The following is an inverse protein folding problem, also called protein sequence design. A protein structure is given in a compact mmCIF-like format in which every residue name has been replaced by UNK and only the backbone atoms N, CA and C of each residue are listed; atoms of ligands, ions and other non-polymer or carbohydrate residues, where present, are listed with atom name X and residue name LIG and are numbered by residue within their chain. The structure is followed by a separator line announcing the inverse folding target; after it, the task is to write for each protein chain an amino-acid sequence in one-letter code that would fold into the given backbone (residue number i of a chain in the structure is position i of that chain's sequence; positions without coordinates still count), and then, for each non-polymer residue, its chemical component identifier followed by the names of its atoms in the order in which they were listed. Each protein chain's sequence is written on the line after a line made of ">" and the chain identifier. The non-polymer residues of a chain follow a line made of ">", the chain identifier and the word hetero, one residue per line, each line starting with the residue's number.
data_IF_250564037851
#
_entry.id   IF_250564037851
#
_cell.length_a   1.000
_cell.length_b   1.000
_cell.length_c   1.000
_cell.angle_alpha   90.00
_cell.angle_beta   90.00
_cell.angle_gamma   90.00
#
_symmetry.space_group_name_H-M   'P 1'
#
loop_
_entity.id
_entity.type
_entity.pdbx_description
1 polymer ?
#
# COMPACT_ATOMS: atom_id res chain seq x y z
N UNK A 1 36.77 -30.69 40.26
CA UNK A 1 36.28 -29.46 40.69
C UNK A 1 36.44 -28.42 39.17
N UNK A 2 35.48 -27.33 38.99
CA UNK A 2 35.53 -26.37 38.93
C UNK A 2 33.93 -25.63 38.48
N UNK A 3 32.86 -25.90 39.60
CA UNK A 3 31.87 -25.52 39.09
C UNK A 3 31.95 -23.56 38.11
N UNK A 4 30.84 -23.51 37.06
CA UNK A 4 30.83 -22.40 36.37
C UNK A 4 29.08 -22.13 36.49
N UNK A 5 28.87 -20.96 37.05
CA UNK A 5 27.52 -20.88 37.42
C UNK A 5 27.03 -20.18 37.03
N UNK A 6 25.27 -20.26 37.05
CA UNK A 6 24.28 -20.12 36.18
C UNK A 6 24.05 -18.40 36.26
N UNK A 7 23.78 -17.79 35.35
CA UNK A 7 23.13 -16.80 34.78
C UNK A 7 21.97 -16.64 34.17
N UNK A 8 20.68 -16.21 35.54
CA UNK A 8 19.30 -16.71 35.00
C UNK A 8 18.98 -15.14 34.39
N UNK A 9 17.92 -15.53 33.02
CA UNK A 9 16.92 -14.94 32.32
C UNK A 9 17.07 -12.88 32.44
N UNK A 10 17.05 -12.58 31.65
CA UNK A 10 16.78 -11.58 31.31
C UNK A 10 15.64 -11.24 30.77
N UNK A 11 14.49 -10.30 32.02
CA UNK A 11 13.15 -10.60 31.42
C UNK A 11 13.00 -9.00 30.26
N UNK A 12 12.20 -9.70 29.07
CA UNK A 12 11.60 -7.79 28.69
C UNK A 12 11.09 -7.33 29.59
N UNK A 13 11.41 -5.75 29.86
CA UNK A 13 11.42 -4.97 30.21
C UNK A 13 9.82 -3.98 29.51
N UNK A 14 8.79 -4.10 29.87
CA UNK A 14 7.33 -3.71 29.68
C UNK A 14 7.53 -2.15 30.35
N UNK A 15 7.79 -1.10 29.24
CA UNK A 15 8.04 0.45 28.98
C UNK A 15 7.02 0.52 28.51
N UNK A 16 6.06 1.16 28.98
CA UNK A 16 5.25 2.27 28.76
C UNK A 16 4.12 1.84 27.54
N UNK A 17 2.79 1.97 28.06
CA UNK A 17 1.77 2.00 27.33
C UNK A 17 1.43 3.31 26.23
N UNK A 18 1.68 3.73 25.49
CA UNK A 18 1.40 4.70 24.20
C UNK A 18 0.95 4.25 23.19
N UNK A 19 0.10 3.51 23.32
CA UNK A 19 0.54 2.22 21.82
C UNK A 19 -0.58 2.25 20.62
N UNK A 20 -0.49 3.63 20.06
CA UNK A 20 -1.32 4.72 19.18
C UNK A 20 -0.53 5.52 18.15
N UNK A 21 0.49 6.14 18.45
CA UNK A 21 0.98 7.05 17.89
C UNK A 21 2.47 6.48 16.93
N UNK A 22 3.57 5.69 17.37
CA UNK A 22 4.87 5.67 17.79
C UNK A 22 5.53 4.32 17.46
N UNK A 23 5.01 3.42 17.02
CA UNK A 23 5.60 2.10 16.88
C UNK A 23 5.78 2.60 15.24
N UNK A 24 6.60 3.35 15.58
CA UNK A 24 7.69 4.19 13.69
C UNK A 24 7.49 2.98 12.97
N UNK A 25 6.94 3.02 12.33
CA UNK A 25 7.14 1.72 11.03
C UNK A 25 8.22 2.19 10.57
N UNK A 26 9.42 1.02 10.98
CA UNK A 26 10.37 0.97 10.46
C UNK A 26 10.69 1.28 9.29
N UNK A 27 11.09 2.07 8.41
CA UNK A 27 10.60 2.31 6.73
C UNK A 27 11.75 1.47 5.88
N UNK A 28 10.75 0.48 4.86
CA UNK A 28 11.78 -0.12 4.93
C UNK A 28 12.64 0.55 3.45
N UNK A 29 13.98 0.28 3.56
CA UNK A 29 14.44 0.94 2.24
C UNK A 29 13.91 0.46 0.74
N UNK A 30 14.24 1.35 0.06
CA UNK A 30 13.52 1.54 -1.20
C UNK A 30 13.58 0.31 -1.83
N UNK A 31 14.64 -0.38 -2.13
CA UNK A 31 14.70 -1.35 -3.22
C UNK A 31 14.18 -2.46 -2.41
N UNK A 32 13.99 -2.67 -0.92
CA UNK A 32 13.85 -3.94 0.07
C UNK A 32 11.78 -3.38 0.19
N UNK A 33 11.06 -2.67 -0.04
CA UNK A 33 10.06 -2.21 -0.13
C UNK A 33 9.60 -2.45 -1.45
N UNK A 34 10.28 -1.99 -3.13
CA UNK A 34 10.04 -2.17 -4.03
C UNK A 34 9.89 -4.06 -4.21
N UNK A 35 10.89 -4.42 -3.53
CA UNK A 35 10.66 -6.48 -3.70
C UNK A 35 9.27 -6.58 -2.89
N UNK A 36 9.28 -6.53 -2.13
CA UNK A 36 8.30 -6.45 -0.66
C UNK A 36 7.06 -6.65 -2.01
N UNK A 37 6.72 -5.51 -2.22
CA UNK A 37 4.97 -4.99 -2.90
C UNK A 37 4.95 -5.82 -4.23
N UNK A 38 6.26 -6.04 -4.80
CA UNK A 38 6.15 -7.29 -6.18
C UNK A 38 5.78 -8.61 -5.76
N UNK A 39 6.47 -9.11 -4.65
CA UNK A 39 5.98 -10.34 -4.29
C UNK A 39 4.75 -10.04 -2.88
N UNK A 40 4.12 -9.64 -2.91
CA UNK A 40 2.64 -9.46 -2.31
C UNK A 40 2.03 -9.22 -3.89
N UNK A 41 2.31 -8.95 -4.61
CA UNK A 41 1.44 -9.28 -5.70
C UNK A 41 1.33 -10.56 -6.37
N UNK A 42 1.90 -11.42 -6.21
CA UNK A 42 2.15 -12.76 -6.52
C UNK A 42 1.00 -13.73 -6.50
N UNK A 43 0.17 -12.85 -4.90
CA UNK A 43 -1.08 -13.36 -4.29
C UNK A 43 -2.68 -12.62 -5.22
N UNK A 44 -2.14 -11.78 -6.13
CA UNK A 44 -3.21 -10.68 -6.13
C UNK A 44 -3.91 -11.96 -7.27
N UNK A 45 -5.32 -11.56 -7.68
CA UNK A 45 -5.53 -12.29 -9.40
C UNK A 45 -4.73 -11.71 -10.48
N UNK A 46 -4.58 -12.36 -11.69
CA UNK A 46 -3.51 -12.46 -12.75
C UNK A 46 -3.49 -10.86 -13.15
N UNK A 47 -4.62 -10.32 -13.42
CA UNK A 47 -5.24 -8.97 -14.20
C UNK A 47 -4.94 -7.71 -13.52
N UNK A 48 -5.12 -7.97 -12.06
CA UNK A 48 -4.43 -6.98 -10.69
C UNK A 48 -3.28 -6.86 -10.80
N UNK A 49 -2.88 -8.47 -10.97
CA UNK A 49 -1.11 -8.15 -11.07
C UNK A 49 -0.17 -7.75 -11.92
N UNK A 50 -0.81 -7.95 -12.77
CA UNK A 50 0.07 -7.18 -14.18
C UNK A 50 -0.31 -5.91 -14.36
N UNK A 51 -1.51 -5.18 -13.91
CA UNK A 51 -1.54 -4.12 -13.36
C UNK A 51 -1.10 -3.57 -12.59
N UNK A 52 -1.05 -4.01 -11.74
CA UNK A 52 0.06 -2.92 -10.06
C UNK A 52 1.39 -3.63 -10.36
N UNK A 53 1.70 -4.53 -10.91
CA UNK A 53 3.86 -4.82 -11.28
C UNK A 53 3.69 -3.20 -12.28
N UNK A 54 2.92 -3.50 -13.78
CA UNK A 54 3.28 -2.40 -13.91
C UNK A 54 3.25 -0.58 -13.34
N UNK A 55 2.05 -0.74 -12.73
CA UNK A 55 2.12 0.75 -12.12
C UNK A 55 3.63 0.78 -11.24
N UNK A 56 3.71 -0.27 -9.94
CA UNK A 56 4.65 -0.17 -9.03
C UNK A 56 6.10 0.50 -9.89
N UNK A 57 6.53 -0.56 -11.37
CA UNK A 57 7.72 0.08 -11.74
C UNK A 57 8.11 0.90 -12.16
N UNK A 58 6.66 1.87 -12.96
CA UNK A 58 6.42 3.44 -13.46
C UNK A 58 6.63 4.25 -12.44
N UNK A 59 6.61 3.99 -10.98
CA UNK A 59 6.76 4.30 -10.07
C UNK A 59 7.62 4.77 -9.20
N UNK A 60 8.05 3.76 -8.76
CA UNK A 60 9.66 3.42 -8.60
C UNK A 60 10.48 4.27 -9.34
N UNK A 61 10.21 4.16 -10.63
CA UNK A 61 11.52 4.78 -11.68
C UNK A 61 10.82 6.31 -11.90
N UNK A 62 10.15 6.44 -11.56
CA UNK A 62 9.88 8.13 -11.66
C UNK A 62 10.19 8.53 -10.54
N UNK A 63 10.10 7.93 -9.20
CA UNK A 63 10.58 8.61 -8.31
C UNK A 63 12.24 8.19 -7.36
N UNK A 64 13.07 7.43 -8.48
CA UNK A 64 14.47 7.35 -8.59
C UNK A 64 15.48 8.40 -7.85
N UNK A 65 15.25 9.55 -8.59
CA UNK A 65 15.79 10.91 -8.51
C UNK A 65 15.12 11.76 -7.43
N UNK A 66 14.41 11.96 -6.90
CA UNK A 66 13.50 12.36 -6.37
C UNK A 66 14.44 12.53 -4.65
N UNK A 67 14.92 13.87 -4.24
CA UNK A 67 16.01 14.13 -3.05
C UNK A 67 15.37 15.22 -2.14
N UNK A 68 13.95 15.10 -2.12
CA UNK A 68 13.26 16.30 -1.01
C UNK A 68 13.21 15.03 0.36
N UNK A 69 13.86 15.07 1.32
CA UNK A 69 13.31 14.11 2.17
C UNK A 69 11.93 13.68 2.69
N UNK A 70 11.28 14.93 2.64
CA UNK A 70 9.71 14.38 2.73
C UNK A 70 9.13 13.99 2.18
N UNK A 71 9.25 14.00 0.79
CA UNK A 71 8.66 13.35 0.11
C UNK A 71 9.11 11.64 -0.69
N UNK A 72 10.65 11.48 -0.20
CA UNK A 72 11.08 10.03 -0.22
C UNK A 72 10.17 9.65 1.25
N UNK A 73 10.56 10.31 2.02
CA UNK A 73 9.58 9.69 3.47
C UNK A 73 8.01 9.42 3.39
N UNK A 74 7.15 10.26 2.81
CA UNK A 74 5.76 10.60 2.17
C UNK A 74 5.74 9.19 1.20
N UNK A 75 6.54 8.63 -0.16
CA UNK A 75 6.12 8.07 -0.89
C UNK A 75 6.57 6.28 -0.29
N UNK A 76 7.70 6.43 0.89
CA UNK A 76 7.91 4.79 1.28
C UNK A 76 6.62 4.38 2.01
N UNK A 77 6.08 5.63 3.12
CA UNK A 77 5.37 5.32 4.31
C UNK A 77 4.02 5.00 3.30
N UNK A 78 3.55 5.49 1.80
CA UNK A 78 2.44 5.21 1.44
C UNK A 78 2.41 3.92 0.70
N UNK A 79 3.56 3.80 0.34
CA UNK A 79 3.46 2.15 -0.30
C UNK A 79 4.12 0.91 0.72
N UNK A 80 4.84 1.24 1.93
CA UNK A 80 5.07 0.35 2.98
C UNK A 80 3.22 0.01 3.88
N UNK A 81 2.47 1.11 3.77
CA UNK A 81 1.26 0.71 3.94
C UNK A 81 0.27 0.43 3.04
N UNK A 82 0.68 0.51 1.44
CA UNK A 82 0.10 -0.13 0.75
C UNK A 82 0.34 -1.87 0.85
N UNK A 83 1.43 -2.12 0.97
CA UNK A 83 2.29 -3.38 1.20
C UNK A 83 1.36 -4.49 1.95
N UNK A 84 1.28 -3.76 3.08
CA UNK A 84 0.72 -4.27 4.42
C UNK A 84 -0.32 -4.40 4.20
N UNK A 85 -1.50 -4.01 3.66
CA UNK A 85 -3.07 -4.06 3.40
C UNK A 85 -3.23 -5.05 2.68
N UNK A 86 -2.04 -4.85 1.41
CA UNK A 86 -2.57 -6.52 0.75
C UNK A 86 -2.01 -7.73 1.78
N UNK A 87 -1.26 -7.49 2.26
CA UNK A 87 -0.72 -9.00 3.32
C UNK A 87 -1.76 -8.99 4.21
N UNK A 88 -2.20 -8.71 4.17
CA UNK A 88 -3.54 -8.78 5.36
C UNK A 88 -4.91 -9.10 4.74
N UNK A 89 -5.04 -8.70 3.62
CA UNK A 89 -6.00 -9.01 3.22
C UNK A 89 -7.49 -7.96 3.04
N UNK A 90 -7.08 -7.22 4.36
CA UNK A 90 -8.14 -5.89 4.65
C UNK A 90 -8.66 -5.25 3.36
N UNK A 91 -8.10 -4.98 2.38
CA UNK A 91 -7.92 -4.26 1.25
C UNK A 91 -9.71 -4.67 0.39
N UNK A 92 -10.01 -6.02 0.64
CA UNK A 92 -11.47 -6.50 -0.12
C UNK A 92 -12.22 -5.75 0.84
N UNK A 93 -13.31 -5.08 0.28
CA UNK A 93 -14.35 -4.50 1.17
C UNK A 93 -14.35 -3.53 2.10
N UNK A 94 -13.29 -2.55 2.03
CA UNK A 94 -13.10 -1.93 2.49
C UNK A 94 -13.42 -0.27 1.60
N UNK A 95 -14.31 0.38 2.41
CA UNK A 95 -14.93 1.57 1.71
C UNK A 95 -13.84 3.15 1.83
N UNK A 96 -13.21 3.57 0.98
CA UNK A 96 -12.57 4.98 0.52
C UNK A 96 -13.17 5.93 1.65
N UNK A 97 -12.11 6.19 2.77
CA UNK A 97 -12.22 7.12 3.54
C UNK A 97 -12.99 8.60 2.84
N UNK A 98 -13.73 8.87 3.55
CA UNK A 98 -14.24 10.57 3.15
C UNK A 98 -13.34 11.43 2.99
N UNK A 99 -12.30 11.56 3.62
CA UNK A 99 -11.19 12.73 3.95
C UNK A 99 -10.10 12.22 3.12
N UNK A 100 -10.08 11.13 1.88
CA UNK A 100 -9.48 11.17 1.03
C UNK A 100 -10.47 11.56 0.27
N UNK A 101 -11.72 11.36 -0.29
CA UNK A 101 -12.69 11.82 -1.77
C UNK A 101 -12.62 13.65 -1.09
N UNK A 102 -12.71 14.09 -0.26
CA UNK A 102 -12.53 15.61 0.51
C UNK A 102 -11.24 16.00 -0.44
N UNK A 103 -10.13 15.31 -1.06
CA UNK A 103 -9.12 16.03 -1.40
C UNK A 103 -9.13 15.27 -2.90
N UNK A 104 -10.02 15.18 -3.68
CA UNK A 104 -10.16 14.77 -4.89
C UNK A 104 -10.40 16.48 -5.78
N UNK A 105 -9.92 15.93 -6.87
CA UNK A 105 -10.56 17.52 -7.50
C UNK A 105 -11.78 16.99 -8.17
N UNK A 106 -12.92 17.45 -8.52
CA UNK A 106 -14.30 17.51 -9.17
C UNK A 106 -13.75 16.49 -10.48
N UNK A 107 -12.85 16.75 -11.26
CA UNK A 107 -12.66 15.74 -12.05
C UNK A 107 -12.29 13.81 -11.73
N UNK A 108 -11.30 14.20 -11.00
CA UNK A 108 -10.81 12.60 -10.63
C UNK A 108 -12.41 11.88 -9.66
N UNK A 109 -13.49 12.87 -8.91
CA UNK A 109 -14.49 12.51 -8.27
C UNK A 109 -15.63 11.96 -9.47
N UNK A 110 -15.17 12.57 -10.67
CA UNK A 110 -16.22 11.83 -11.72
C UNK A 110 -15.73 10.65 -12.56
N UNK A 111 -14.59 10.78 -12.68
CA UNK A 111 -14.02 9.29 -12.93
C UNK A 111 -13.68 8.47 -12.12
N UNK A 112 -13.93 8.68 -10.69
CA UNK A 112 -13.97 7.37 -9.83
C UNK A 112 -15.43 7.26 -9.63
N UNK A 113 -16.36 7.51 -9.88
CA UNK A 113 -17.74 7.76 -10.17
C UNK A 113 -17.87 6.73 -11.54
N UNK A 114 -17.25 7.04 -13.05
CA UNK A 114 -17.77 6.10 -13.52
C UNK A 114 -16.77 4.70 -13.87
N UNK A 115 -16.22 4.70 -12.76
CA UNK A 115 -15.45 3.30 -12.78
C UNK A 115 -16.09 2.76 -11.90
N UNK A 116 -16.78 3.11 -10.94
CA UNK A 116 -17.72 2.83 -9.93
C UNK A 116 -18.97 2.07 -11.38
N UNK A 117 -19.71 2.88 -12.00
CA UNK A 117 -20.76 2.42 -12.75
C UNK A 117 -20.48 0.91 -13.52
N UNK A 118 -19.42 1.46 -14.16
CA UNK A 118 -18.99 -0.03 -14.96
C UNK A 118 -18.35 -0.97 -14.26
N UNK A 119 -18.05 -1.02 -13.65
CA UNK A 119 -17.97 -2.29 -12.66
C UNK A 119 -19.34 -2.90 -11.72
N UNK A 120 -19.89 -1.97 -11.39
CA UNK A 120 -21.81 -2.38 -11.08
C UNK A 120 -22.53 -2.59 -12.55
N UNK A 121 -22.62 -2.50 -13.65
CA UNK A 121 -22.84 -2.65 -14.84
C UNK A 121 -21.63 -3.45 -15.92
N UNK A 122 -21.30 -4.00 -16.05
CA UNK A 122 -20.34 -4.72 -16.96
C UNK A 122 -20.55 -4.71 -18.16
N UNK A 123 -22.04 -5.08 -18.40
CA UNK A 123 -22.60 -5.31 -19.85
C UNK A 123 -22.88 -4.09 -20.48
N UNK A 124 -23.10 -2.61 -19.55
CA UNK A 124 -24.04 -1.66 -20.40
C UNK A 124 -22.70 -0.72 -21.74
N UNK A 125 -21.44 -1.53 -22.08
CA UNK A 125 -20.98 -0.48 -23.12
C UNK A 125 -20.14 -1.97 -23.96
N UNK A 126 -21.03 -2.94 -24.47
CA UNK A 126 -20.95 -3.32 -25.94
C UNK A 126 -21.94 -2.27 -26.41
N UNK A 127 -21.97 -1.59 -27.17
CA UNK A 127 -23.03 -0.89 -28.16
C UNK A 127 -23.75 0.77 -28.60
N UNK A 128 -22.78 0.79 -28.34
CA UNK A 128 -22.79 2.94 -29.03
C UNK A 128 -21.64 3.20 -30.10
N UNK A 129 -21.22 2.50 -30.32
CA UNK A 129 -20.55 3.25 -31.27
C UNK A 129 -20.37 2.38 -32.72
N UNK A 130 -21.59 4.05 -33.40
CA UNK A 130 -21.81 4.20 -34.70
C UNK A 130 -23.08 4.48 -34.68
N UNK A 131 -23.71 5.09 -34.98
CA UNK A 131 -24.82 5.88 -36.06
C UNK A 131 -24.94 7.27 -36.00
N UNK A 132 -24.16 7.51 -36.83
CA UNK A 132 -24.87 9.09 -37.59
C UNK A 132 -23.53 9.39 -38.78
#
# INVERSE_FOLDING_TARGET
>A
MRLVHRLLMASPASIGSKSSLSEALALLPPLQLYRRILRVHRKLDPELRILGDSYVKKEFRAHRTAENPLHIIGFLTEWQLYAQKLEGDSWVGEKIDKSKLDKLSDQQVGQLFELMEAIKNPNSEEGEGEKQ
#
